data_IF_617468257326
#
_entry.id   IF_617468257326
#
_cell.length_a   1.000
_cell.length_b   1.000
_cell.length_c   1.000
_cell.angle_alpha   90.00
_cell.angle_beta   90.00
_cell.angle_gamma   90.00
#
_symmetry.space_group_name_H-M   'P 1'
#
loop_
_entity.id
_entity.type
_entity.pdbx_description
1 polymer ?
#
# COMPACT_ATOMS: atom_id res chain seq x y z
N UNK A 1 7.44 -20.30 38.89
CA UNK A 1 6.95 -20.53 37.38
C UNK A 1 5.57 -20.13 37.92
N UNK A 2 5.22 -19.16 37.70
CA UNK A 2 3.89 -18.37 37.47
C UNK A 2 3.09 -19.39 36.34
N UNK A 3 2.43 -20.20 36.28
CA UNK A 3 1.34 -20.92 35.31
C UNK A 3 0.29 -20.27 35.21
N UNK A 4 -0.15 -19.68 33.77
CA UNK A 4 -1.21 -18.37 33.50
C UNK A 4 -2.19 -19.68 32.86
N UNK A 5 -3.42 -19.57 33.28
CA UNK A 5 -4.11 -20.50 32.57
C UNK A 5 -5.27 -19.67 32.03
N UNK A 6 -5.93 -20.09 31.25
CA UNK A 6 -7.19 -19.63 30.57
C UNK A 6 -8.71 -19.98 31.07
N UNK A 7 -9.23 -18.89 31.68
CA UNK A 7 -10.51 -18.48 32.40
C UNK A 7 -11.22 -19.73 31.97
N UNK A 8 -11.70 -19.71 30.54
CA UNK A 8 -12.58 -20.43 30.03
C UNK A 8 -12.43 -21.48 29.58
N UNK A 9 -11.46 -22.40 29.04
CA UNK A 9 -10.63 -23.39 28.96
C UNK A 9 -10.55 -24.10 30.16
N UNK A 10 -9.30 -23.89 30.88
CA UNK A 10 -8.61 -24.23 31.86
C UNK A 10 -7.13 -24.81 31.04
N UNK A 11 -6.85 -24.23 29.72
CA UNK A 11 -5.21 -24.46 29.79
C UNK A 11 -4.32 -23.42 30.13
N UNK A 12 -3.15 -24.35 30.03
CA UNK A 12 -1.86 -23.81 30.60
C UNK A 12 -0.89 -23.48 29.79
N UNK A 13 -0.88 -21.88 30.24
CA UNK A 13 0.01 -21.57 29.08
C UNK A 13 1.30 -20.77 29.81
N UNK A 14 2.89 -20.74 29.40
CA UNK A 14 3.94 -20.15 29.61
C UNK A 14 4.59 -18.86 29.41
N UNK A 15 3.23 -18.14 28.84
CA UNK A 15 3.55 -16.59 28.67
C UNK A 15 2.55 -15.75 28.71
N UNK A 16 1.94 -14.57 28.97
CA UNK A 16 0.82 -14.13 28.70
C UNK A 16 0.32 -13.61 27.16
N UNK A 17 1.73 -13.42 26.42
CA UNK A 17 1.07 -13.29 24.79
C UNK A 17 0.20 -14.57 24.25
N UNK A 18 0.87 -15.81 24.57
CA UNK A 18 -0.17 -17.39 24.52
C UNK A 18 -1.44 -17.39 24.82
N UNK A 19 -1.32 -16.63 25.98
CA UNK A 19 -2.88 -17.15 26.26
C UNK A 19 -3.49 -16.14 25.84
N UNK A 20 -3.41 -14.67 25.54
CA UNK A 20 -4.01 -13.76 24.51
C UNK A 20 -4.39 -13.72 23.99
N UNK A 21 -3.56 -14.74 22.73
CA UNK A 21 -3.58 -15.38 21.37
C UNK A 21 -4.53 -16.28 21.43
N UNK A 22 -4.54 -17.52 22.59
CA UNK A 22 -5.36 -18.64 22.37
C UNK A 22 -6.93 -17.98 22.82
N UNK A 23 -7.15 -16.78 23.84
CA UNK A 23 -8.25 -16.32 23.96
C UNK A 23 -9.33 -15.79 22.58
N UNK A 24 -8.41 -14.90 22.11
CA UNK A 24 -8.64 -14.18 20.87
C UNK A 24 -8.74 -15.04 19.99
N UNK A 25 -8.60 -16.12 19.59
CA UNK A 25 -8.41 -17.42 18.68
C UNK A 25 -9.60 -18.27 18.96
N UNK A 26 -9.82 -18.52 20.10
CA UNK A 26 -10.47 -19.61 20.63
C UNK A 26 -11.66 -19.44 20.65
N UNK A 27 -11.79 -18.69 21.71
CA UNK A 27 -13.12 -17.86 22.28
C UNK A 27 -13.58 -16.95 21.49
N UNK A 28 -13.14 -16.14 20.70
CA UNK A 28 -13.22 -14.85 20.30
C UNK A 28 -13.46 -13.77 21.24
N UNK A 29 -12.75 -12.35 20.84
CA UNK A 29 -12.51 -11.71 22.18
C UNK A 29 -13.54 -10.94 22.49
N UNK A 30 -14.02 -11.25 23.59
CA UNK A 30 -15.96 -11.18 23.96
C UNK A 30 -15.98 -11.58 25.55
N UNK A 31 -15.39 -10.65 26.33
CA UNK A 31 -15.67 -10.80 27.61
C UNK A 31 -14.74 -9.91 28.32
N UNK A 32 -14.34 -8.57 28.06
CA UNK A 32 -13.81 -7.65 29.38
C UNK A 32 -13.60 -5.76 28.88
N UNK A 33 -14.97 -5.77 28.23
CA UNK A 33 -14.97 -4.05 27.86
C UNK A 33 -16.57 -3.62 28.51
N UNK A 34 -16.68 -4.78 28.51
CA UNK A 34 -18.42 -4.44 29.52
C UNK A 34 -18.25 -4.57 31.06
N UNK A 35 -17.58 -4.81 31.51
CA UNK A 35 -17.42 -4.87 33.21
C UNK A 35 -17.03 -3.94 33.66
N UNK A 36 -16.25 -3.43 32.64
CA UNK A 36 -15.58 -1.64 33.54
C UNK A 36 -16.76 -0.57 33.15
N UNK A 37 -17.47 -0.56 32.14
CA UNK A 37 -18.53 0.31 31.62
C UNK A 37 -19.62 0.22 32.45
N UNK A 38 -20.08 -0.68 33.22
CA UNK A 38 -21.15 -1.09 34.28
C UNK A 38 -21.14 -0.19 35.86
N UNK A 39 -20.04 -0.72 35.91
CA UNK A 39 -19.04 -0.04 37.61
C UNK A 39 -18.89 1.71 37.02
N UNK A 40 -18.71 2.04 35.94
CA UNK A 40 -18.21 3.40 35.93
C UNK A 40 -19.32 4.33 36.22
N UNK A 41 -21.15 3.51 35.71
CA UNK A 41 -22.10 3.91 35.89
C UNK A 41 -22.93 4.27 37.25
N UNK A 42 -21.88 3.51 37.96
CA UNK A 42 -22.14 3.39 39.60
C UNK A 42 -21.98 4.77 40.27
N UNK A 43 -21.04 5.15 39.43
CA UNK A 43 -20.13 6.53 40.05
C UNK A 43 -20.50 7.91 39.75
N UNK A 44 -21.63 8.31 39.27
CA UNK A 44 -22.50 9.22 39.02
C UNK A 44 -21.59 10.43 38.56
N UNK A 45 -20.78 10.35 37.07
CA UNK A 45 -20.06 11.21 36.41
C UNK A 45 -21.37 11.96 35.40
N UNK A 46 -21.59 13.23 35.30
CA UNK A 46 -22.37 13.69 34.16
C UNK A 46 -22.21 13.85 32.76
N UNK A 47 -23.58 13.13 31.63
CA UNK A 47 -23.51 13.16 30.36
C UNK A 47 -23.00 14.57 30.01
N UNK A 48 -21.88 14.79 28.88
CA UNK A 48 -22.13 15.83 28.09
C UNK A 48 -20.79 16.28 28.06
N UNK A 49 -19.93 15.84 26.81
CA UNK A 49 -19.86 16.24 25.14
C UNK A 49 -19.25 16.02 24.85
N UNK A 50 -19.60 16.07 23.04
CA UNK A 50 -18.57 16.01 21.81
C UNK A 50 -18.43 14.48 21.52
N UNK A 51 -19.67 14.10 20.64
CA UNK A 51 -19.75 12.88 19.31
C UNK A 51 -18.52 13.81 18.70
N UNK A 52 -17.54 13.77 18.76
CA UNK A 52 -16.49 13.97 17.32
C UNK A 52 -16.40 12.81 16.69
N UNK A 53 -16.15 13.17 15.29
CA UNK A 53 -16.79 12.27 13.97
C UNK A 53 -15.93 11.22 14.23
N UNK A 54 -16.26 9.88 13.30
CA UNK A 54 -16.00 8.71 13.18
C UNK A 54 -14.35 9.00 12.56
N UNK A 55 -13.40 8.22 13.58
CA UNK A 55 -12.38 8.20 13.37
C UNK A 55 -12.38 7.13 11.75
N UNK A 56 -11.90 7.71 10.92
CA UNK A 56 -11.04 7.77 9.51
C UNK A 56 -10.12 6.25 9.30
N UNK A 57 -9.34 6.27 10.45
CA UNK A 57 -8.34 5.86 10.94
C UNK A 57 -8.30 4.18 11.41
N UNK A 58 -9.81 3.59 11.71
CA UNK A 58 -10.30 2.22 11.65
C UNK A 58 -10.05 1.52 10.91
N UNK A 59 -9.54 1.92 9.69
CA UNK A 59 -9.99 1.39 7.92
C UNK A 59 -7.80 0.85 8.17
N UNK A 60 -6.99 1.79 8.86
CA UNK A 60 -5.47 2.15 8.97
C UNK A 60 -4.78 0.39 9.29
N UNK A 61 -5.89 0.64 10.63
CA UNK A 61 -5.51 -1.07 12.05
C UNK A 61 -5.71 -2.15 11.48
N UNK A 62 -6.97 -2.41 10.48
CA UNK A 62 -7.30 -3.72 10.04
C UNK A 62 -6.15 -4.78 8.74
N UNK A 63 -5.18 -3.16 8.22
CA UNK A 63 -4.05 -3.48 6.75
C UNK A 63 -3.42 -4.39 7.46
N UNK A 64 -2.66 -4.00 8.71
CA UNK A 64 -1.06 -4.69 9.54
C UNK A 64 -1.42 -5.75 10.20
N UNK A 65 -2.36 -7.39 9.88
CA UNK A 65 -2.72 -7.94 10.63
C UNK A 65 -2.66 -9.66 9.28
N UNK A 66 -2.61 -9.20 8.17
CA UNK A 66 -3.21 -10.13 6.90
C UNK A 66 -2.07 -10.17 5.46
N UNK A 67 -1.59 -10.98 4.87
CA UNK A 67 -1.03 -11.45 3.88
C UNK A 67 -1.96 -11.29 2.93
N UNK A 68 -2.72 -9.80 2.79
CA UNK A 68 -3.36 -9.49 1.44
C UNK A 68 -3.36 -9.22 0.25
N UNK A 69 -3.92 -9.72 -0.72
CA UNK A 69 -3.93 -9.72 -2.02
C UNK A 69 -3.85 -7.96 -2.30
N UNK A 70 -2.18 -7.91 -3.37
CA UNK A 70 -2.73 -6.21 -3.62
C UNK A 70 -3.77 -6.04 -4.37
N UNK A 71 -4.19 -4.63 -4.06
CA UNK A 71 -5.77 -4.22 -4.06
C UNK A 71 -5.42 -2.99 -5.25
N UNK A 72 -6.44 -2.90 -5.58
CA UNK A 72 -6.26 -1.67 -6.54
C UNK A 72 -6.21 -0.54 -6.66
N UNK A 73 -6.91 0.02 -5.42
CA UNK A 73 -6.65 0.91 -4.29
C UNK A 73 -4.86 1.31 -4.09
N UNK A 74 -4.36 0.34 -3.63
CA UNK A 74 -2.62 0.65 -3.56
C UNK A 74 -2.15 0.78 -4.64
N UNK A 75 -2.44 0.13 -6.07
CA UNK A 75 -1.91 0.02 -7.00
C UNK A 75 -1.90 1.53 -7.41
N UNK A 76 -3.09 2.51 -7.08
CA UNK A 76 -3.72 3.39 -8.15
C UNK A 76 -2.95 4.65 -7.10
N UNK A 77 -2.40 4.31 -5.42
CA UNK A 77 -2.00 5.23 -4.54
C UNK A 77 -0.07 5.34 -5.50
N UNK A 78 0.13 3.53 -5.37
CA UNK A 78 1.37 3.93 -5.84
C UNK A 78 1.84 4.31 -7.18
N UNK A 79 1.04 4.19 -8.08
CA UNK A 79 1.13 4.76 -9.48
C UNK A 79 0.57 6.89 -9.62
N UNK A 80 0.21 7.01 -8.63
CA UNK A 80 -0.20 8.61 -7.50
C UNK A 80 1.17 9.17 -7.41
N UNK A 81 1.55 7.82 -6.56
CA UNK A 81 2.86 9.15 -5.84
C UNK A 81 4.28 8.64 -7.03
N UNK A 82 4.61 7.92 -7.80
CA UNK A 82 5.20 8.07 -8.80
C UNK A 82 5.09 8.92 -9.56
N UNK A 83 3.70 9.09 -9.99
CA UNK A 83 3.38 9.89 -11.18
C UNK A 83 3.56 11.72 -10.44
N UNK A 84 3.39 11.36 -9.56
CA UNK A 84 3.82 13.20 -8.27
C UNK A 84 5.34 13.38 -8.14
N UNK A 85 6.22 12.21 -8.22
CA UNK A 85 7.24 12.23 -8.14
C UNK A 85 8.18 12.80 -9.43
N UNK A 86 7.49 12.03 -10.42
CA UNK A 86 8.25 12.21 -11.93
C UNK A 86 7.73 13.83 -12.60
N UNK A 87 6.46 14.16 -12.20
CA UNK A 87 6.18 15.89 -12.38
C UNK A 87 7.34 16.37 -11.75
N UNK A 88 7.11 16.13 -10.89
CA UNK A 88 8.14 16.99 -9.56
C UNK A 88 9.80 17.27 -9.65
N UNK A 89 10.36 16.25 -10.21
CA UNK A 89 11.54 15.57 -11.25
C UNK A 89 11.59 16.69 -12.46
N UNK A 90 10.73 16.75 -12.99
CA UNK A 90 10.11 17.01 -14.55
C UNK A 90 10.57 18.34 -14.12
N UNK A 91 9.65 18.96 -13.19
CA UNK A 91 9.95 20.64 -13.22
C UNK A 91 11.08 21.01 -12.33
N UNK A 92 11.50 20.22 -11.76
CA UNK A 92 12.96 20.61 -11.09
C UNK A 92 14.25 20.43 -12.26
N UNK A 93 13.69 19.46 -13.09
CA UNK A 93 14.93 19.42 -13.87
C UNK A 93 14.96 21.17 -15.06
N UNK A 94 14.33 21.35 -14.93
CA UNK A 94 14.11 23.33 -15.17
C UNK A 94 14.74 24.04 -14.91
N UNK A 95 15.41 23.94 -13.36
CA UNK A 95 16.03 24.93 -12.57
C UNK A 95 17.30 24.09 -12.01
N UNK A 96 17.75 22.58 -12.66
CA UNK A 96 18.88 22.43 -12.33
C UNK A 96 19.79 22.35 -13.72
N UNK A 97 20.84 23.24 -13.67
CA UNK A 97 21.86 23.60 -15.11
C UNK A 97 22.52 22.10 -15.14
N UNK A 98 22.49 21.00 -14.07
CA UNK A 98 23.06 19.53 -14.10
C UNK A 98 22.20 18.43 -14.74
N UNK A 99 21.07 18.89 -15.14
CA UNK A 99 20.24 17.82 -15.37
C UNK A 99 19.56 18.77 -17.49
N UNK A 100 19.64 17.30 -18.11
CA UNK A 100 18.96 17.50 -19.55
C UNK A 100 18.05 18.14 -19.37
N UNK A 101 17.91 19.17 -20.16
CA UNK A 101 15.98 19.63 -20.15
C UNK A 101 15.52 18.43 -21.16
N UNK A 102 16.09 17.90 -22.06
CA UNK A 102 15.09 16.85 -22.95
C UNK A 102 13.98 16.34 -22.44
N UNK A 103 15.05 15.24 -21.05
CA UNK A 103 14.68 14.46 -20.36
C UNK A 103 13.72 15.03 -19.59
N UNK A 104 13.07 16.07 -19.77
CA UNK A 104 12.12 16.87 -18.53
C UNK A 104 10.37 16.43 -19.46
N UNK A 105 10.49 16.73 -20.99
CA UNK A 105 9.64 16.47 -21.83
C UNK A 105 9.45 15.04 -22.01
N UNK A 106 10.38 14.05 -21.85
CA UNK A 106 9.94 12.79 -21.32
C UNK A 106 9.40 12.31 -20.25
N UNK A 107 10.15 13.18 -18.82
CA UNK A 107 9.52 12.36 -17.39
C UNK A 107 8.39 13.26 -17.68
N UNK A 108 8.10 14.69 -17.37
CA UNK A 108 7.01 15.45 -17.34
C UNK A 108 5.39 14.39 -17.86
N UNK A 109 5.59 14.02 -19.07
CA UNK A 109 4.37 14.25 -19.57
C UNK A 109 4.04 12.40 -19.59
N UNK A 110 5.38 11.69 -18.74
CA UNK A 110 4.82 10.20 -18.72
C UNK A 110 4.77 10.25 -17.00
N UNK A 111 4.98 11.15 -15.96
CA UNK A 111 4.36 11.04 -14.86
C UNK A 111 2.81 11.77 -14.92
N UNK A 112 2.79 12.82 -15.79
CA UNK A 112 1.23 13.31 -16.09
C UNK A 112 0.43 12.40 -16.53
N UNK A 113 0.97 11.11 -17.61
CA UNK A 113 -0.06 10.24 -17.73
C UNK A 113 -0.43 8.65 -17.03
N UNK A 114 0.48 9.17 -16.12
CA UNK A 114 0.85 8.25 -15.08
C UNK A 114 -0.19 7.99 -13.93
N UNK A 115 -0.72 9.80 -13.45
CA UNK A 115 -1.93 10.24 -12.68
C UNK A 115 -3.25 10.13 -13.28
N UNK A 116 -3.19 9.87 -14.89
CA UNK A 116 -4.45 9.54 -15.68
C UNK A 116 -4.70 8.33 -15.54
N UNK A 117 -3.92 7.53 -15.88
CA UNK A 117 -4.29 5.85 -16.56
C UNK A 117 -3.33 5.18 -15.12
N UNK A 118 -4.61 4.56 -14.01
CA UNK A 118 -4.49 3.62 -13.24
C UNK A 118 -4.22 2.20 -13.97
N UNK A 119 -3.50 2.01 -14.54
CA UNK A 119 -2.94 0.80 -15.59
C UNK A 119 -1.67 -0.08 -15.11
N UNK A 120 -2.00 -1.34 -14.50
CA UNK A 120 -0.73 -2.25 -14.34
C UNK A 120 0.30 -1.72 -15.52
N UNK A 121 0.05 -2.11 -17.03
CA UNK A 121 1.21 -1.58 -17.77
C UNK A 121 2.07 -0.33 -17.90
N UNK A 122 2.07 0.74 -16.62
CA UNK A 122 2.17 1.91 -16.40
C UNK A 122 3.71 1.55 -15.64
N UNK A 123 3.57 0.63 -14.83
CA UNK A 123 4.67 0.41 -14.17
C UNK A 123 5.34 -0.32 -15.16
N UNK A 124 5.65 -1.15 -16.31
CA UNK A 124 6.35 -1.33 -17.12
C UNK A 124 7.00 -0.33 -17.88
N UNK A 125 5.96 0.90 -18.30
CA UNK A 125 6.62 2.48 -19.19
C UNK A 125 7.29 2.89 -17.98
N UNK A 126 7.33 3.37 -16.96
CA UNK A 126 7.88 3.96 -15.83
C UNK A 126 9.45 3.37 -15.93
N UNK A 127 9.38 2.00 -15.47
CA UNK A 127 10.73 1.13 -15.24
C UNK A 127 11.33 0.92 -16.41
N UNK A 128 10.96 0.92 -17.32
CA UNK A 128 11.59 0.59 -19.00
C UNK A 128 12.24 2.13 -18.89
N UNK A 129 11.46 3.22 -19.06
CA UNK A 129 11.92 4.33 -19.14
C UNK A 129 13.55 4.59 -17.94
N UNK A 130 13.28 4.12 -16.51
CA UNK A 130 14.31 4.60 -15.67
C UNK A 130 15.48 3.50 -16.38
N UNK A 131 14.95 2.43 -16.72
CA UNK A 131 16.23 1.27 -17.03
C UNK A 131 16.67 2.05 -18.90
N UNK A 132 16.24 2.53 -19.47
CA UNK A 132 16.99 3.05 -20.72
C UNK A 132 17.31 4.56 -20.39
N UNK A 133 17.05 5.29 -19.37
CA UNK A 133 17.52 7.03 -18.69
C UNK A 133 18.80 6.39 -18.33
N UNK A 134 18.22 4.82 -17.62
CA UNK A 134 19.80 4.92 -16.82
C UNK A 134 21.22 4.22 -17.46
N UNK A 135 21.09 3.74 -18.46
CA UNK A 135 21.84 2.92 -19.49
C UNK A 135 22.56 4.26 -20.31
N UNK A 136 21.77 5.04 -20.52
CA UNK A 136 22.26 6.43 -21.32
C UNK A 136 23.10 7.43 -20.72
N UNK A 137 22.54 7.18 -19.28
CA UNK A 137 23.44 8.22 -18.27
C UNK A 137 25.17 7.06 -18.04
N UNK A 138 25.06 5.84 -17.80
CA UNK A 138 26.08 5.45 -18.01
C UNK A 138 27.28 5.47 -19.39
N UNK A 139 26.46 5.16 -20.42
CA UNK A 139 26.95 5.19 -21.85
C UNK A 139 27.18 6.68 -22.34
N UNK A 140 26.69 7.84 -21.74
CA UNK A 140 26.62 8.65 -22.39
C UNK A 140 27.06 9.74 -21.60
N UNK A 141 27.06 9.81 -19.89
CA UNK A 141 27.35 10.42 -18.84
C UNK A 141 28.84 10.69 -18.65
N UNK A 142 29.45 9.61 -19.39
CA UNK A 142 30.85 9.47 -18.77
C UNK A 142 31.19 9.21 -17.56
N UNK A 143 32.28 8.54 -16.99
CA UNK A 143 32.75 7.57 -15.78
C UNK A 143 32.79 8.62 -15.02
N UNK A 144 32.42 8.33 -13.64
CA UNK A 144 32.50 8.70 -12.62
C UNK A 144 30.74 9.11 -11.94
N UNK A 145 30.09 9.92 -11.08
CA UNK A 145 28.85 10.21 -10.50
C UNK A 145 27.48 9.97 -11.00
N UNK A 146 27.68 10.24 -12.63
CA UNK A 146 26.58 9.77 -13.92
C UNK A 146 26.51 7.63 -13.62
N UNK A 147 27.97 7.35 -13.51
CA UNK A 147 27.87 5.86 -13.71
C UNK A 147 26.88 5.55 -12.27
N UNK A 148 27.18 5.79 -10.97
CA UNK A 148 26.05 5.42 -9.46
C UNK A 148 24.88 5.58 -10.16
N UNK A 149 24.64 7.05 -10.29
CA UNK A 149 23.37 7.54 -10.65
C UNK A 149 22.82 6.67 -11.67
N UNK A 150 23.18 6.26 -12.88
CA UNK A 150 22.97 5.27 -13.93
C UNK A 150 22.73 3.60 -13.40
N UNK A 151 23.61 3.25 -12.33
CA UNK A 151 22.95 2.11 -11.89
C UNK A 151 22.08 2.15 -11.30
N UNK A 152 22.01 3.34 -10.09
CA UNK A 152 20.95 2.97 -9.50
C UNK A 152 19.71 3.65 -10.12
N UNK A 153 19.47 4.38 -11.16
CA UNK A 153 18.13 4.03 -11.83
C UNK A 153 18.01 3.07 -12.52
N UNK A 154 19.05 2.12 -13.09
CA UNK A 154 18.20 0.95 -13.59
C UNK A 154 18.25 -0.47 -12.67
N UNK A 155 18.50 -0.05 -11.41
CA UNK A 155 17.95 -1.22 -10.25
C UNK A 155 16.18 -0.32 -9.53
N UNK A 156 16.17 0.93 -9.84
CA UNK A 156 14.92 1.44 -9.41
C UNK A 156 13.92 1.07 -10.57
N UNK A 157 14.54 0.93 -11.97
CA UNK A 157 13.31 0.68 -13.28
C UNK A 157 12.95 -1.05 -13.21
N UNK A 158 13.92 -2.00 -12.80
CA UNK A 158 13.96 -3.14 -12.75
C UNK A 158 13.12 -3.50 -11.68
N UNK A 159 12.93 -2.84 -10.24
CA UNK A 159 12.17 -2.88 -9.19
C UNK A 159 11.01 -2.71 -9.39
N UNK A 160 10.54 -1.82 -10.30
CA UNK A 160 9.44 -1.45 -10.91
C UNK A 160 8.80 -2.12 -11.99
N UNK A 161 9.55 -2.30 -12.58
CA UNK A 161 8.82 -3.69 -13.41
C UNK A 161 8.49 -4.78 -12.82
N UNK A 162 9.26 -5.29 -11.64
CA UNK A 162 8.73 -6.62 -11.07
C UNK A 162 7.65 -6.27 -10.59
N UNK A 163 7.26 -5.37 -10.17
CA UNK A 163 5.99 -4.60 -9.51
C UNK A 163 4.64 -5.22 -10.25
N UNK A 164 4.73 -5.15 -11.38
CA UNK A 164 4.06 -5.41 -12.91
C UNK A 164 3.27 -6.60 -12.40
N UNK A 165 4.40 -8.01 -12.30
CA UNK A 165 3.88 -9.30 -11.53
C UNK A 165 2.97 -9.41 -10.54
N UNK A 166 3.44 -8.29 -9.63
CA UNK A 166 2.38 -8.55 -8.18
C UNK A 166 1.12 -8.48 -8.47
N UNK A 167 0.75 -7.33 -9.38
CA UNK A 167 -0.81 -6.73 -9.52
C UNK A 167 -1.39 -7.58 -10.98
N UNK A 168 -0.86 -8.81 -11.10
CA UNK A 168 -1.45 -9.52 -12.40
C UNK A 168 -2.57 -9.89 -12.40
N UNK A 169 -2.72 -10.18 -11.10
CA UNK A 169 -4.44 -11.08 -10.47
C UNK A 169 -5.35 -9.94 -10.09
N UNK A 170 -5.09 -8.79 -9.92
CA UNK A 170 -5.97 -7.79 -9.12
C UNK A 170 -6.99 -6.82 -10.60
N UNK A 171 -5.95 -7.30 -11.56
CA UNK A 171 -7.59 -6.94 -12.71
C UNK A 171 -8.36 -8.25 -13.98
N UNK A 172 -8.71 -8.99 -12.74
CA UNK A 172 -9.15 -10.60 -13.40
C UNK A 172 -10.60 -10.09 -12.41
N UNK A 173 -11.82 -10.21 -13.18
CA UNK A 173 -12.96 -10.00 -12.85
C UNK A 173 -13.61 -10.89 -11.67
N UNK A 174 -14.14 -10.36 -11.03
CA UNK A 174 -14.11 -11.98 -9.85
C UNK A 174 -15.39 -13.34 -10.22
N UNK A 175 -14.85 -14.07 -9.99
CA UNK A 175 -15.86 -15.45 -10.94
C UNK A 175 -17.71 -15.11 -10.40
N UNK A 176 -17.50 -14.59 -9.11
CA UNK A 176 -18.72 -14.40 -8.67
C UNK A 176 -20.21 -13.50 -9.20
N UNK A 177 -19.06 -12.33 -10.17
CA UNK A 177 -19.59 -11.34 -10.57
C UNK A 177 -20.36 -11.85 -12.16
N UNK A 178 -19.11 -12.45 -12.78
CA UNK A 178 -19.35 -13.07 -14.17
C UNK A 178 -20.45 -14.25 -14.23
N UNK A 179 -20.96 -15.18 -13.26
CA UNK A 179 -21.95 -15.79 -13.33
C UNK A 179 -23.33 -14.88 -13.09
N UNK A 180 -23.26 -13.69 -12.40
CA UNK A 180 -24.58 -13.30 -11.95
C UNK A 180 -24.95 -12.44 -12.99
N UNK A 181 -24.73 -11.92 -14.49
CA UNK A 181 -25.06 -11.72 -15.48
C UNK A 181 -25.63 -12.27 -16.08
N UNK A 182 -27.02 -12.13 -16.26
CA UNK A 182 -27.80 -13.21 -17.09
C UNK A 182 -27.25 -12.85 -18.45
N UNK A 183 -27.71 -13.98 -19.65
CA UNK A 183 -27.28 -13.86 -20.86
C UNK A 183 -28.26 -12.40 -21.18
N UNK A 184 -27.82 -11.34 -21.44
CA UNK A 184 -28.02 -10.61 -22.56
C UNK A 184 -29.22 -11.08 -23.60
N UNK A 185 -30.58 -10.98 -23.02
CA UNK A 185 -31.36 -11.23 -23.95
C UNK A 185 -31.47 -10.15 -25.20
N UNK A 186 -31.30 -11.02 -26.66
CA UNK A 186 -30.97 -10.57 -27.58
C UNK A 186 -32.06 -9.75 -28.14
N UNK A 187 -31.74 -8.80 -28.72
CA UNK A 187 -32.12 -7.99 -29.62
C UNK A 187 -31.98 -8.34 -31.48
#
# INVERSE_FOLDING_TARGET
MNELNCPDCGKPFGSQPALSWHQGSVHGAGHDVRETTLEARKQGLPPEEEVRPVDQNAHDKLADAQGGQPTREEMRSELRGWGIGLIAIGVAQYFLPFLDPLWAFVVAPLGALSLFLAHRGLFIAIGATLVVVGLLNIFVGGFGGWTVYGAAQIYWGVQEVRKFGKYADVQKPKPSEAVRQPPAAGS
#
